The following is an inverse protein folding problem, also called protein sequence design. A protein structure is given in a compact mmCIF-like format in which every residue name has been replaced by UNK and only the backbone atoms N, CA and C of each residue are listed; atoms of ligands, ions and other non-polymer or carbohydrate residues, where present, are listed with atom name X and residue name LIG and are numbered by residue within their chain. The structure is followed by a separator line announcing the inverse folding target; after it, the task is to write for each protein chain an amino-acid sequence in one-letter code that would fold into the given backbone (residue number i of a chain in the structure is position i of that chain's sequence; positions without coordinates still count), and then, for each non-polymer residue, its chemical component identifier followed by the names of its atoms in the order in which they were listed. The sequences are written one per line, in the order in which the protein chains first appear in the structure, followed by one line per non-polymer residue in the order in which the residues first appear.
data_IF_812663257233
#
_entry.id   IF_812663257233
#
_cell.length_a   1.000
_cell.length_b   1.000
_cell.length_c   1.000
_cell.angle_alpha   90.00
_cell.angle_beta   90.00
_cell.angle_gamma   90.00
#
_symmetry.space_group_name_H-M   'P 1'
#
loop_
_entity.id
_entity.type
_entity.pdbx_description
1 polymer ?
#
# COMPACT_ATOMS: atom_id res chain seq x y z
N UNK A 1 7.06 -13.82 -8.73
CA UNK A 1 8.12 -13.15 -8.43
C UNK A 1 9.20 -12.91 -8.96
N UNK A 2 9.69 -11.49 -8.38
CA UNK A 2 11.00 -11.11 -9.29
C UNK A 2 12.26 -11.85 -9.47
N UNK A 3 12.81 -12.23 -10.06
CA UNK A 3 13.64 -13.08 -10.30
C UNK A 3 14.29 -12.60 -9.15
N UNK A 4 15.42 -13.58 -9.02
CA UNK A 4 16.32 -13.47 -7.39
C UNK A 4 17.93 -12.22 -8.25
N UNK A 5 17.23 -10.99 -8.10
CA UNK A 5 18.43 -10.39 -8.55
C UNK A 5 18.75 -9.28 -7.41
N UNK A 6 20.31 -8.67 -7.60
CA UNK A 6 20.91 -7.71 -6.41
C UNK A 6 19.63 -6.49 -6.08
N UNK A 7 19.32 -6.18 -5.05
CA UNK A 7 18.50 -4.64 -4.59
C UNK A 7 19.04 -3.90 -5.81
N UNK A 8 20.09 -3.21 -6.12
CA UNK A 8 20.17 -2.35 -6.84
C UNK A 8 19.76 -2.32 -8.45
N UNK A 9 19.55 -3.59 -9.00
CA UNK A 9 18.96 -4.08 -10.19
C UNK A 9 17.26 -4.03 -10.16
N UNK A 10 16.61 -3.72 -8.91
CA UNK A 10 15.67 -4.18 -8.83
C UNK A 10 14.47 -2.71 -9.12
N UNK A 11 15.33 -1.53 -9.18
CA UNK A 11 15.18 -0.56 -9.29
C UNK A 11 15.05 -0.09 -11.24
N UNK A 12 16.13 -0.45 -11.91
CA UNK A 12 16.62 -1.15 -12.80
C UNK A 12 14.44 -1.63 -14.16
N UNK A 13 14.48 -2.74 -13.09
CA UNK A 13 13.95 -3.87 -13.46
C UNK A 13 12.55 -2.95 -13.21
N UNK A 14 12.07 -2.46 -12.34
CA UNK A 14 10.96 -1.18 -12.30
C UNK A 14 10.55 -0.43 -13.31
N UNK A 15 11.80 0.44 -14.22
CA UNK A 15 11.64 1.31 -14.89
C UNK A 15 11.24 0.51 -15.77
N UNK A 16 12.22 -0.42 -16.59
CA UNK A 16 12.10 -1.22 -17.35
C UNK A 16 10.43 -1.47 -17.66
N UNK A 17 10.15 -2.24 -16.75
CA UNK A 17 8.40 -2.28 -16.36
C UNK A 17 7.66 -1.22 -17.46
N UNK A 18 7.67 -0.44 -16.45
CA UNK A 18 6.74 0.77 -16.75
C UNK A 18 7.51 1.57 -18.27
N UNK A 19 8.50 1.30 -19.00
CA UNK A 19 8.55 1.79 -20.23
C UNK A 19 7.95 0.43 -21.16
N UNK A 20 7.40 -0.61 -21.17
CA UNK A 20 7.47 -1.94 -21.69
C UNK A 20 5.43 -1.50 -21.46
N UNK A 21 5.09 -0.99 -20.39
CA UNK A 21 3.82 -1.05 -20.02
C UNK A 21 3.14 -1.97 -19.40
N UNK A 22 3.85 -2.50 -18.51
CA UNK A 22 3.60 -3.77 -17.85
C UNK A 22 4.19 -4.92 -17.82
N UNK A 23 4.97 -5.18 -18.67
CA UNK A 23 4.62 -6.16 -19.77
C UNK A 23 6.13 -6.66 -19.75
N UNK A 24 7.13 -6.23 -19.05
CA UNK A 24 8.55 -6.94 -19.13
C UNK A 24 8.59 -8.05 -18.09
N UNK A 25 7.79 -8.27 -17.05
CA UNK A 25 7.46 -9.23 -16.21
C UNK A 25 6.37 -9.05 -15.60
N UNK A 26 5.77 -10.96 -15.15
CA UNK A 26 4.36 -10.46 -14.69
C UNK A 26 4.38 -10.19 -13.00
N UNK A 27 4.06 -9.35 -12.46
CA UNK A 27 3.60 -9.19 -11.02
C UNK A 27 2.67 -9.97 -10.44
N UNK A 28 2.82 -10.28 -8.89
CA UNK A 28 2.67 -11.13 -8.27
C UNK A 28 1.97 -10.18 -7.15
N UNK A 29 0.94 -9.80 -8.09
CA UNK A 29 -0.34 -8.78 -6.90
C UNK A 29 -0.30 -9.36 -5.53
N UNK A 30 -0.92 -10.80 -5.36
CA UNK A 30 -1.68 -10.89 -4.10
C UNK A 30 -0.06 -10.49 -3.13
N UNK A 31 1.25 -11.45 -3.35
CA UNK A 31 2.13 -11.31 -2.59
C UNK A 31 2.54 -10.07 -2.57
N UNK A 32 2.62 -8.81 -2.96
CA UNK A 32 2.50 -7.44 -3.03
C UNK A 32 1.43 -6.84 -2.71
N UNK A 33 0.23 -7.22 -2.21
CA UNK A 33 -0.99 -6.85 -1.51
C UNK A 33 -0.31 -7.37 0.06
N UNK A 34 0.26 -8.61 0.55
CA UNK A 34 0.22 -8.97 1.22
C UNK A 34 1.61 -8.21 1.96
N UNK A 35 2.94 -7.62 1.32
CA UNK A 35 3.93 -6.97 1.79
C UNK A 35 3.59 -5.59 2.30
N UNK A 36 2.26 -4.88 1.33
CA UNK A 36 1.63 -3.15 1.62
C UNK A 36 1.33 -3.59 2.89
N UNK A 37 0.26 -4.52 3.01
CA UNK A 37 -0.32 -4.82 4.85
C UNK A 37 0.37 -4.52 5.67
N UNK A 38 1.24 -5.49 5.59
CA UNK A 38 2.72 -5.92 6.81
C UNK A 38 3.17 -4.42 6.91
N UNK A 39 3.71 -3.96 5.46
CA UNK A 39 4.91 -2.59 5.67
C UNK A 39 3.96 -1.49 6.60
N UNK A 40 2.71 -1.06 5.68
CA UNK A 40 1.47 0.15 6.45
C UNK A 40 1.59 -0.05 7.78
N UNK A 41 0.97 -1.51 8.36
CA UNK A 41 1.36 -1.37 9.71
C UNK A 41 2.12 -1.43 10.36
N UNK A 42 3.00 -1.36 9.97
CA UNK A 42 5.01 -1.50 10.96
C UNK A 42 4.67 0.16 11.02
N UNK A 43 4.99 0.59 9.70
CA UNK A 43 4.82 2.47 9.53
C UNK A 43 3.95 2.87 10.74
N UNK A 44 2.50 2.71 10.49
CA UNK A 44 1.81 3.39 11.52
C UNK A 44 1.87 2.67 13.17
N UNK A 45 2.74 1.77 13.12
CA UNK A 45 2.94 1.81 14.66
C UNK A 45 4.31 2.56 14.98
N UNK A 46 5.00 3.35 13.84
CA UNK A 46 6.32 4.10 14.62
C UNK A 46 5.68 5.55 14.99
N UNK A 47 6.90 5.81 16.25
CA UNK A 47 6.72 7.43 16.21
C UNK A 47 6.51 8.34 15.87
N UNK A 48 5.47 9.95 15.11
CA UNK A 48 6.15 10.07 14.55
C UNK A 48 4.94 10.95 13.42
N UNK A 49 4.97 11.24 12.56
CA UNK A 49 4.20 11.66 11.33
C UNK A 49 4.05 10.86 10.73
N UNK A 50 2.65 10.35 10.25
CA UNK A 50 2.81 9.06 9.02
C UNK A 50 1.91 10.04 7.47
N UNK A 51 3.09 9.63 6.34
CA UNK A 51 2.17 10.07 5.57
C UNK A 51 1.38 9.08 4.36
N UNK A 52 0.54 8.90 3.75
CA UNK A 52 -0.29 8.51 2.83
C UNK A 52 -0.59 8.86 1.74
N UNK A 53 0.09 8.16 1.07
CA UNK A 53 0.23 8.48 -0.45
C UNK A 53 -1.31 7.92 -1.00
N UNK A 54 -2.31 8.69 -2.09
CA UNK A 54 -3.31 8.57 -2.49
C UNK A 54 -3.29 7.15 -3.13
N UNK A 55 -4.55 6.27 -2.59
CA UNK A 55 -4.62 4.94 -3.25
C UNK A 55 -3.88 3.79 -2.30
N UNK A 56 -3.02 3.90 -1.78
CA UNK A 56 -2.41 3.37 -0.79
C UNK A 56 -3.58 2.24 0.36
N UNK A 57 -4.16 3.18 0.33
CA UNK A 57 -5.54 2.58 1.61
C UNK A 57 -6.27 1.76 0.99
N UNK A 58 -6.52 2.17 -0.88
CA UNK A 58 -7.12 0.44 -1.97
C UNK A 58 -6.03 -0.09 -2.12
N UNK A 59 -5.15 -0.28 -1.37
CA UNK A 59 -3.99 -1.03 -2.30
C UNK A 59 -4.13 -0.94 -4.18
N UNK A 60 -4.02 0.44 -4.65
CA UNK A 60 -4.21 0.30 -5.75
C UNK A 60 -2.77 0.00 -6.55
N UNK A 61 -2.31 -1.09 -7.41
CA UNK A 61 -1.20 -1.16 -8.23
C UNK A 61 -0.84 0.14 -9.17
N UNK A 62 0.33 0.18 -9.68
CA UNK A 62 0.56 1.26 -10.31
C UNK A 62 0.18 1.37 -11.57
N UNK A 63 -0.04 2.11 -12.40
CA UNK A 63 -0.64 2.21 -13.87
C UNK A 63 0.42 2.36 -14.94
N UNK A 64 0.79 1.75 -15.19
CA UNK A 64 1.98 1.02 -16.17
C UNK A 64 1.61 1.40 -17.13
N UNK A 65 0.88 1.36 -17.79
CA UNK A 65 -0.01 0.97 -19.69
C UNK A 65 -0.54 2.43 -20.16
N UNK A 66 -0.05 3.35 -19.29
CA UNK A 66 -0.33 4.90 -19.71
C UNK A 66 -0.28 5.31 -21.26
N UNK A 67 -0.51 5.54 -22.32
CA UNK A 67 -0.13 5.85 -23.31
C UNK A 67 1.03 7.28 -23.14
N UNK A 68 2.08 7.21 -23.69
CA UNK A 68 2.86 8.40 -23.97
C UNK A 68 2.30 9.87 -24.21
N UNK A 69 1.37 10.15 -25.29
CA UNK A 69 0.62 11.43 -25.55
C UNK A 69 -0.33 11.26 -24.35
N UNK A 70 -0.95 10.77 -23.59
CA UNK A 70 -1.79 10.90 -22.22
C UNK A 70 -0.73 11.42 -20.96
N UNK A 71 0.88 11.20 -21.00
CA UNK A 71 1.74 11.66 -20.07
C UNK A 71 1.78 13.11 -19.15
N UNK A 72 1.83 13.21 -18.20
CA UNK A 72 1.87 14.98 -18.02
C UNK A 72 2.75 14.93 -17.05
N UNK A 73 3.74 13.99 -16.52
CA UNK A 73 4.99 14.13 -15.61
C UNK A 73 5.88 14.99 -16.57
N UNK A 74 6.53 15.97 -15.93
CA UNK A 74 7.85 16.46 -16.99
C UNK A 74 8.90 15.26 -17.28
N UNK A 75 9.29 14.93 -16.56
CA UNK A 75 10.00 13.35 -16.62
C UNK A 75 9.98 12.83 -17.73
N UNK A 76 9.19 12.45 -18.28
CA UNK A 76 8.55 11.93 -19.60
C UNK A 76 9.29 12.74 -20.91
N UNK A 77 8.82 13.94 -20.61
CA UNK A 77 9.59 15.01 -21.61
C UNK A 77 10.72 15.27 -21.75
N UNK A 78 11.32 15.54 -20.28
CA UNK A 78 12.89 16.09 -19.70
C UNK A 78 13.80 14.83 -20.03
N UNK A 79 14.65 14.73 -21.51
CA UNK A 79 15.56 13.48 -21.26
C UNK A 79 16.39 14.65 -20.70
N UNK A 80 16.83 14.36 -19.17
CA UNK A 80 18.03 14.02 -18.75
C UNK A 80 18.84 13.00 -19.13
N UNK A 81 20.33 13.61 -19.83
CA UNK A 81 21.69 12.12 -19.75
C UNK A 81 21.19 11.32 -20.77
N UNK A 82 20.22 11.41 -21.90
CA UNK A 82 19.59 9.84 -22.63
C UNK A 82 18.37 9.05 -21.84
N UNK A 83 18.25 9.52 -20.88
CA UNK A 83 17.63 8.42 -20.05
C UNK A 83 15.71 8.49 -20.61
N UNK A 84 15.40 7.58 -20.86
CA UNK A 84 14.23 7.56 -21.10
C UNK A 84 13.26 7.28 -19.80
N UNK A 85 11.94 7.85 -19.16
CA UNK A 85 11.33 7.43 -18.13
C UNK A 85 10.26 7.97 -18.12
N UNK A 86 9.01 7.25 -17.88
CA UNK A 86 7.52 7.58 -18.13
C UNK A 86 7.51 8.51 -16.80
N UNK A 87 8.13 8.70 -15.63
CA UNK A 87 7.58 9.37 -14.42
C UNK A 87 7.05 8.44 -13.65
N UNK A 88 5.78 9.58 -13.06
CA UNK A 88 5.17 9.11 -11.80
C UNK A 88 3.67 9.35 -11.85
N UNK A 89 3.18 9.26 -13.30
CA UNK A 89 1.92 9.58 -13.64
C UNK A 89 0.95 8.04 -13.17
N UNK A 90 1.71 7.06 -13.38
CA UNK A 90 0.89 6.05 -12.62
C UNK A 90 0.36 5.44 -11.56
N UNK A 91 0.97 6.08 -10.54
CA UNK A 91 0.26 6.27 -9.22
C UNK A 91 -0.26 7.27 -9.02
N UNK A 92 -0.59 8.23 -10.14
CA UNK A 92 -1.15 9.46 -10.03
C UNK A 92 -2.71 9.56 -10.37
N UNK A 93 -2.90 8.62 -11.24
CA UNK A 93 -3.92 8.37 -11.60
C UNK A 93 -4.93 8.27 -10.17
N UNK A 94 -6.27 9.26 -10.71
CA UNK A 94 -7.37 9.69 -9.78
C UNK A 94 -7.62 8.14 -9.46
N UNK A 95 -7.94 8.70 -8.20
CA UNK A 95 -8.71 6.98 -7.55
C UNK A 95 -9.90 6.63 -7.86
N UNK A 96 -10.64 4.90 -7.71
CA UNK A 96 -11.90 5.40 -8.12
C UNK A 96 -13.04 5.05 -6.50
N UNK A 97 -13.77 5.72 -6.48
CA UNK A 97 -15.10 5.98 -5.66
C UNK A 97 -15.75 4.84 -5.30
N UNK A 98 -16.07 5.08 -6.94
CA UNK A 98 -17.79 4.14 -7.49
C UNK A 98 -17.27 3.05 -8.52
N UNK A 99 -18.06 1.91 -8.48
CA UNK A 99 -17.01 0.91 -9.70
C UNK A 99 -18.16 0.98 -10.65
N UNK A 100 -19.05 1.44 -10.51
CA UNK A 100 -20.31 1.26 -11.56
C UNK A 100 -20.76 2.58 -11.89
N UNK A 101 -19.73 3.84 -12.09
CA UNK A 101 -20.31 5.03 -12.27
C UNK A 101 -19.21 5.76 -13.50
N UNK A 102 -19.44 6.28 -14.48
CA UNK A 102 -18.53 7.00 -15.29
C UNK A 102 -17.22 7.91 -14.63
N UNK A 103 -15.57 7.62 -15.07
CA UNK A 103 -14.89 8.27 -14.15
C UNK A 103 -14.80 7.49 -12.52
N UNK A 104 -15.08 6.26 -12.54
CA UNK A 104 -15.35 5.82 -11.26
C UNK A 104 -15.64 6.77 -10.28
N UNK A 105 -16.54 7.54 -10.34
CA UNK A 105 -17.48 8.61 -9.52
C UNK A 105 -16.32 9.99 -9.57
N UNK A 106 -14.82 10.14 -9.32
CA UNK A 106 -14.01 10.99 -9.15
C UNK A 106 -14.84 12.20 -9.60
N UNK A 107 -15.25 12.55 -11.47
CA UNK A 107 -15.62 13.55 -11.40
C UNK A 107 -16.82 13.40 -11.31
N UNK A 108 -17.79 14.51 -11.08
CA UNK A 108 -19.05 14.69 -11.16
C UNK A 108 -19.90 14.45 -12.42
N UNK A 109 -20.64 13.55 -12.05
CA UNK A 109 -21.77 13.83 -13.68
C UNK A 109 -22.54 15.21 -13.81
N UNK A 110 -21.90 15.99 -15.14
CA UNK A 110 -22.19 17.37 -15.03
C UNK A 110 -23.89 17.31 -15.65
N UNK A 111 -24.03 18.04 -14.71
CA UNK A 111 -26.24 18.07 -15.05
C UNK A 111 -26.01 19.17 -15.33
N UNK A 112 -26.01 19.47 -17.12
CA UNK A 112 -26.33 21.29 -17.28
C UNK A 112 -27.66 21.09 -17.21
N UNK A 113 -28.04 21.24 -15.97
CA UNK A 113 -29.56 22.16 -15.68
C UNK A 113 -29.57 23.24 -15.97
N UNK A 114 -29.96 24.13 -17.23
CA UNK A 114 -29.89 25.16 -17.35
C UNK A 114 -29.50 25.64 -18.97
N UNK A 115 -30.24 25.79 -19.72
CA UNK A 115 -30.38 26.46 -20.95
C UNK A 115 -29.65 25.95 -22.45
N UNK A 116 -30.75 25.04 -23.13
CA UNK A 116 -31.18 25.46 -24.83
C UNK A 116 -29.48 25.22 -25.58
N UNK A 117 -29.38 23.92 -25.10
CA UNK A 117 -28.14 23.76 -25.77
C UNK A 117 -28.44 22.22 -26.35
N UNK A 118 -28.42 21.98 -27.71
CA UNK A 118 -28.71 21.36 -28.69
C UNK A 118 -28.29 19.45 -28.15
N UNK A 119 -29.00 18.63 -27.27
CA UNK A 119 -28.15 16.98 -26.89
C UNK A 119 -27.48 16.56 -28.31
N UNK A 120 -27.35 17.05 -29.36
CA UNK A 120 -26.12 16.41 -30.13
C UNK A 120 -24.61 17.30 -30.02
N UNK A 121 -24.77 18.46 -29.36
CA UNK A 121 -23.65 18.74 -28.81
C UNK A 121 -23.01 18.70 -27.12
N UNK A 122 -24.23 18.16 -26.41
CA UNK A 122 -24.04 17.94 -25.39
C UNK A 122 -22.58 16.62 -25.41
N UNK A 123 -21.16 17.39 -24.85
CA UNK A 123 -19.82 16.39 -24.92
C UNK A 123 -20.49 15.00 -23.49
N UNK A 124 -19.53 14.40 -23.54
CA UNK A 124 -19.78 13.34 -22.53
C UNK A 124 -20.14 13.84 -21.03
N UNK A 125 -20.84 13.45 -20.54
CA UNK A 125 -21.68 13.93 -19.22
C UNK A 125 -20.69 14.15 -18.22
N UNK A 126 -19.49 13.61 -18.46
CA UNK A 126 -18.63 13.36 -17.11
C UNK A 126 -16.99 14.16 -18.24
N UNK A 127 -16.61 14.86 -17.25
CA UNK A 127 -15.28 15.45 -17.43
C UNK A 127 -14.53 14.47 -17.39
N UNK A 128 -13.63 14.04 -18.56
CA UNK A 128 -11.89 13.24 -18.33
C UNK A 128 -11.83 13.29 -17.41
N UNK A 129 -10.49 12.34 -16.75
CA UNK A 129 -9.67 12.79 -14.87
C UNK A 129 -8.42 13.29 -16.34
N UNK A 130 -7.38 13.85 -15.64
CA UNK A 130 -6.06 14.14 -16.16
C UNK A 130 -5.62 13.20 -17.10
N UNK A 131 -5.35 12.10 -16.20
CA UNK A 131 -4.71 10.83 -16.25
C UNK A 131 -5.70 9.35 -16.40
N UNK A 132 -5.61 8.80 -17.81
CA UNK A 132 -6.46 7.60 -18.14
C UNK A 132 -6.67 6.54 -17.11
N UNK A 133 -8.03 5.79 -16.48
CA UNK A 133 -8.42 5.57 -15.36
C UNK A 133 -8.46 4.34 -15.97
N UNK A 134 -7.78 2.99 -15.64
CA UNK A 134 -7.70 1.53 -16.07
C UNK A 134 -9.51 0.92 -15.81
N UNK A 135 -9.99 0.00 -16.28
CA UNK A 135 -11.58 -1.00 -16.53
C UNK A 135 -11.15 -1.46 -15.10
N UNK A 136 -10.07 -1.74 -14.43
CA UNK A 136 -9.67 -2.60 -13.64
C UNK A 136 -9.45 -2.17 -12.29
N UNK A 137 -9.75 -0.66 -11.71
CA UNK A 137 -10.24 0.73 -10.93
C UNK A 137 -11.37 -0.10 -10.28
N UNK A 138 -12.50 -0.37 -10.85
CA UNK A 138 -13.53 -1.05 -10.60
C UNK A 138 -13.26 -1.93 -9.67
N UNK A 139 -12.76 -2.66 -9.16
CA UNK A 139 -12.29 -3.59 -8.25
C UNK A 139 -11.65 -3.38 -6.91
N UNK A 140 -10.68 -2.21 -7.01
CA UNK A 140 -10.38 -1.35 -5.61
C UNK A 140 -11.12 0.14 -5.63
N UNK A 141 -12.41 0.10 -6.43
CA UNK A 141 -13.66 1.27 -5.72
C UNK A 141 -13.49 1.42 -4.01
N UNK A 142 -13.54 2.51 -3.69
CA UNK A 142 -14.17 2.52 -2.17
C UNK A 142 -15.65 1.80 -1.98
N UNK A 143 -16.80 2.17 -2.68
CA UNK A 143 -17.79 1.67 -2.68
C UNK A 143 -17.94 -0.24 -2.62
N UNK A 144 -16.52 -0.78 -2.76
CA UNK A 144 -16.75 -2.09 -2.56
C UNK A 144 -15.96 -2.13 -1.71
N UNK A 145 -14.84 -1.96 -1.18
CA UNK A 145 -14.01 -1.81 -0.40
C UNK A 145 -14.27 -1.88 1.42
N UNK A 146 -15.73 -0.83 1.08
CA UNK A 146 -16.18 0.06 2.17
C UNK A 146 -16.66 -1.74 2.26
N UNK A 147 -17.20 -2.37 2.33
CA UNK A 147 -18.51 -3.77 2.17
C UNK A 147 -17.54 -4.61 2.58
N UNK A 148 -16.41 -4.76 2.26
CA UNK A 148 -15.76 -5.60 2.60
C UNK A 148 -14.69 -6.00 3.94
N UNK A 149 -14.53 -6.18 4.95
CA UNK A 149 -14.10 -6.23 6.22
C UNK A 149 -12.79 -6.48 5.78
N UNK A 150 -12.11 -7.44 5.16
CA UNK A 150 -10.78 -7.68 4.62
C UNK A 150 -10.09 -7.14 3.79
N UNK A 151 -10.88 -6.02 3.55
CA UNK A 151 -10.19 -4.83 2.05
C UNK A 151 -9.05 -4.50 2.64
N UNK A 152 -8.18 -3.74 2.25
CA UNK A 152 -7.43 -2.32 2.51
C UNK A 152 -7.69 -1.08 2.80
N UNK A 153 -8.72 -0.55 2.58
CA UNK A 153 -9.65 0.15 3.22
C UNK A 153 -10.05 0.05 4.24
N UNK A 154 -10.42 -0.67 4.65
CA UNK A 154 -10.94 -1.05 5.85
C UNK A 154 -9.77 -1.79 6.89
N UNK A 155 -8.81 -2.14 6.80
CA UNK A 155 -7.18 -2.16 7.35
C UNK A 155 -6.97 -0.94 7.74
N UNK A 156 -6.80 0.19 6.86
CA UNK A 156 -6.17 1.34 6.75
C UNK A 156 -7.27 1.65 8.03
N UNK A 157 -8.59 1.96 7.78
CA UNK A 157 -9.32 2.56 8.97
C UNK A 157 -9.37 2.33 9.99
N UNK A 158 -9.08 0.60 10.40
CA UNK A 158 -9.11 0.17 11.72
C UNK A 158 -7.13 0.35 12.28
N UNK A 159 -6.67 0.01 11.33
CA UNK A 159 -5.16 1.10 11.68
C UNK A 159 -5.24 2.38 12.63
N UNK A 160 -5.95 3.23 11.59
CA UNK A 160 -5.66 4.51 12.06
C UNK A 160 -6.58 4.69 13.25
N UNK A 161 -7.70 4.24 13.50
CA UNK A 161 -8.72 4.39 14.82
C UNK A 161 -7.66 4.04 15.78
N UNK A 162 -7.27 2.79 16.21
CA UNK A 162 -6.01 2.08 16.96
C UNK A 162 -5.19 2.91 17.40
N UNK A 163 -4.61 3.66 16.01
CA UNK A 163 -2.96 4.40 16.44
C UNK A 163 -3.77 5.94 17.06
N UNK A 164 -4.65 6.38 16.31
CA UNK A 164 -5.45 7.53 17.10
C UNK A 164 -5.79 6.86 18.66
N UNK A 165 -6.30 5.87 19.10
CA UNK A 165 -6.36 5.33 20.34
C UNK A 165 -4.98 5.36 20.94
N UNK A 166 -4.29 4.37 20.47
CA UNK A 166 -2.92 3.81 21.44
C UNK A 166 -1.84 4.50 21.44
N UNK A 167 -1.55 5.75 20.59
CA UNK A 167 -0.37 6.53 20.18
C UNK A 167 -0.39 7.91 21.50
N UNK A 168 0.07 7.48 22.02
CA UNK A 168 0.37 8.88 23.03
C UNK A 168 1.40 10.25 22.51
N UNK A 169 1.48 11.33 23.23
CA UNK A 169 2.94 11.61 23.12
C UNK A 169 4.58 11.41 23.18
N UNK A 170 4.16 10.12 23.77
CA UNK A 170 5.72 9.61 24.15
C UNK A 170 6.09 9.00 23.10
N UNK A 171 7.86 9.25 22.46
CA UNK A 171 7.71 8.69 21.30
C UNK A 171 8.60 7.73 21.86
N UNK A 172 8.86 7.46 22.58
CA UNK A 172 9.95 6.18 22.71
C UNK A 172 9.83 4.97 22.54
N UNK A 173 10.23 3.99 21.89
CA UNK A 173 10.69 3.14 20.91
C UNK A 173 11.39 2.33 21.57
N UNK A 174 11.13 0.65 22.36
CA UNK A 174 12.57 -0.22 22.83
C UNK A 174 12.18 -1.36 21.74
N UNK A 175 13.02 -1.54 21.24
CA UNK A 175 13.54 -2.86 20.55
C UNK A 175 13.14 -4.01 21.47
N UNK A 176 12.21 -5.46 20.60
CA UNK A 176 12.08 -6.79 21.47
C UNK A 176 12.55 -7.59 20.61
N UNK A 177 13.39 -8.45 21.28
CA UNK A 177 13.77 -9.49 20.82
C UNK A 177 13.00 -11.01 20.58
N UNK A 178 12.54 -10.94 19.74
CA UNK A 178 11.73 -12.10 19.15
C UNK A 178 11.84 -13.16 18.57
N UNK A 179 13.54 -13.50 18.58
CA UNK A 179 14.28 -14.62 18.49
C UNK A 179 15.14 -15.71 19.78
N UNK A 180 14.61 -15.84 20.52
CA UNK A 180 14.82 -16.69 21.58
C UNK A 180 15.73 -18.12 21.38
N UNK A 181 15.42 -18.54 20.17
CA UNK A 181 15.95 -20.00 19.70
C UNK A 181 17.49 -19.97 19.23
N UNK A 182 17.85 -18.56 18.63
CA UNK A 182 19.41 -18.52 18.00
C UNK A 182 20.36 -18.65 18.39
N UNK A 183 19.94 -18.79 19.67
CA UNK A 183 21.35 -18.72 20.78
C UNK A 183 22.70 -17.58 20.63
N UNK A 184 22.42 -16.82 19.85
CA UNK A 184 23.15 -15.47 19.10
C UNK A 184 23.21 -14.34 20.75
N UNK A 185 24.19 -14.24 20.49
CA UNK A 185 24.77 -13.50 21.48
C UNK A 185 24.40 -11.97 21.53
N UNK A 186 24.05 -11.43 23.08
CA UNK A 186 23.64 -9.94 23.25
C UNK A 186 24.41 -9.29 22.12
N UNK A 187 23.88 -8.23 21.10
CA UNK A 187 24.24 -7.14 20.55
C UNK A 187 23.44 -7.24 19.16
N UNK A 188 22.55 -7.64 18.44
CA UNK A 188 21.98 -7.36 17.36
C UNK A 188 20.98 -6.64 17.67
N UNK A 189 20.37 -5.53 17.99
CA UNK A 189 19.34 -4.95 18.57
C UNK A 189 18.50 -4.96 17.22
N UNK A 190 16.91 -5.69 17.63
CA UNK A 190 15.62 -5.55 17.11
C UNK A 190 15.47 -6.29 15.92
N UNK A 191 16.62 -7.13 15.64
CA UNK A 191 16.90 -7.99 14.29
C UNK A 191 17.58 -9.31 13.95
N UNK A 192 16.61 -10.48 14.01
CA UNK A 192 16.78 -11.63 14.08
C UNK A 192 15.85 -12.64 13.23
N UNK A 193 16.38 -13.27 11.99
CA UNK A 193 15.65 -13.88 10.85
C UNK A 193 14.88 -13.31 10.36
N UNK A 194 15.02 -11.67 9.90
CA UNK A 194 13.90 -11.07 9.09
C UNK A 194 12.64 -10.58 10.01
N UNK A 195 12.47 -10.94 11.50
CA UNK A 195 11.56 -10.19 12.00
C UNK A 195 11.84 -8.95 12.84
N UNK A 196 10.80 -7.82 12.52
CA UNK A 196 11.52 -6.39 12.84
C UNK A 196 10.34 -6.43 14.64
N UNK A 197 10.60 -6.27 15.56
CA UNK A 197 9.38 -5.98 16.88
C UNK A 197 9.97 -4.96 18.06
N UNK A 198 9.37 -4.13 17.89
CA UNK A 198 9.15 -2.73 19.09
C UNK A 198 8.19 -3.00 19.71
N UNK A 199 7.72 -1.92 21.19
CA UNK A 199 7.18 -2.20 22.24
C UNK A 199 6.91 -0.03 22.25
N UNK A 200 6.13 -0.14 22.38
CA UNK A 200 5.50 1.59 22.30
C UNK A 200 5.43 1.63 24.29
N UNK A 201 5.40 2.90 23.98
CA UNK A 201 5.86 3.64 25.93
C UNK A 201 4.55 2.87 26.46
N UNK A 202 3.10 3.37 26.35
CA UNK A 202 2.25 2.74 26.29
C UNK A 202 1.51 1.01 26.39
N UNK A 203 2.55 0.39 26.53
CA UNK A 203 1.95 -1.34 26.54
C UNK A 203 1.78 -1.93 25.42
N UNK A 204 1.75 -1.58 24.16
CA UNK A 204 1.84 -2.62 22.77
C UNK A 204 2.61 -2.29 22.34
N UNK A 205 2.93 -3.63 21.37
CA UNK A 205 3.87 -3.97 20.84
C UNK A 205 3.50 -4.00 19.60
N UNK A 206 4.54 -3.53 18.03
CA UNK A 206 3.92 -4.06 16.23
C UNK A 206 5.41 -4.79 16.38
N UNK A 207 5.04 -6.12 14.95
CA UNK A 207 5.63 -7.32 15.44
C UNK A 207 5.45 -7.50 13.60
N UNK A 208 6.64 -7.56 12.72
CA UNK A 208 6.69 -7.82 11.66
C UNK A 208 7.64 -8.68 11.37
N UNK A 209 7.17 -9.92 10.61
CA UNK A 209 8.20 -10.75 10.17
C UNK A 209 8.42 -10.69 8.23
N UNK A 210 8.79 -11.06 8.16
CA UNK A 210 9.25 -10.31 6.48
C UNK A 210 10.21 -11.78 6.64
N UNK A 211 10.91 -12.70 7.27
CA UNK A 211 11.46 -14.18 7.48
C UNK A 211 11.00 -14.66 6.81
N UNK A 212 11.48 -16.01 6.53
CA UNK A 212 10.44 -17.28 5.90
C UNK A 212 9.24 -17.72 6.94
N UNK A 213 10.47 -18.27 8.12
CA UNK A 213 9.95 -19.19 8.53
C UNK A 213 9.28 -18.36 9.81
N UNK A 214 7.52 -18.99 10.59
CA UNK A 214 7.08 -18.08 11.39
C UNK A 214 7.24 -17.60 12.48
N UNK A 215 6.95 -16.49 13.04
CA UNK A 215 7.94 -15.96 14.15
C UNK A 215 6.66 -15.51 15.22
N UNK A 216 7.06 -15.94 16.14
CA UNK A 216 6.68 -16.15 17.59
C UNK A 216 6.12 -14.52 18.12
N UNK A 217 4.87 -14.73 18.74
CA UNK A 217 4.24 -13.16 19.19
C UNK A 217 4.62 -13.31 20.80
N UNK A 218 4.86 -11.49 20.84
CA UNK A 218 4.78 -11.66 22.76
C UNK A 218 3.62 -11.78 23.21
N UNK A 219 2.97 -12.46 24.81
CA UNK A 219 2.12 -12.61 25.26
C UNK A 219 1.33 -11.42 25.17
N UNK A 220 0.19 -11.45 25.24
CA UNK A 220 -1.19 -10.08 25.03
C UNK A 220 -2.19 -10.80 24.49
N UNK A 221 -3.07 -9.14 23.85
CA UNK A 221 -4.39 -9.50 23.44
C UNK A 221 -3.79 -9.08 21.98
N UNK A 222 -4.20 -9.58 21.01
CA UNK A 222 -4.05 -9.10 19.43
C UNK A 222 -4.94 -7.57 19.34
N UNK A 223 -4.64 -6.69 18.41
CA UNK A 223 -5.36 -5.78 18.50
C UNK A 223 -5.58 -5.95 16.94
N UNK A 224 -4.61 -6.06 16.05
CA UNK A 224 -4.70 -6.03 14.88
C UNK A 224 -3.85 -7.05 14.18
N UNK A 225 -4.21 -7.93 12.77
CA UNK A 225 -3.48 -8.28 12.15
C UNK A 225 -3.29 -7.76 10.57
N UNK A 226 -2.30 -7.62 10.01
CA UNK A 226 -2.69 -7.83 8.19
C UNK A 226 -2.43 -8.55 7.40
N UNK A 227 -2.81 -9.68 8.10
CA UNK A 227 -3.50 -11.09 7.60
C UNK A 227 -3.38 -12.42 8.70
N UNK A 228 -3.95 -13.47 7.84
CA UNK A 228 -4.25 -14.34 9.22
C UNK A 228 -2.83 -15.29 9.81
N UNK A 229 -3.04 -15.30 11.17
CA UNK A 229 -1.87 -15.86 11.21
C UNK A 229 -1.91 -17.44 11.30
N UNK A 230 -0.97 -18.09 11.85
CA UNK A 230 -0.44 -19.87 11.60
C UNK A 230 -1.98 -20.73 12.39
N UNK A 231 -2.00 -21.81 12.03
CA UNK A 231 -2.47 -22.83 13.41
C UNK A 231 -2.18 -22.52 14.72
N UNK A 232 -1.28 -22.89 14.75
CA UNK A 232 -0.51 -22.46 15.97
C UNK A 232 0.20 -21.03 16.84
N UNK A 233 -0.80 -20.00 15.99
CA UNK A 233 -0.76 -18.79 16.46
C UNK A 233 0.17 -18.03 16.04
N UNK A 234 1.41 -18.73 15.22
CA UNK A 234 2.63 -17.84 14.46
C UNK A 234 2.18 -17.04 13.72
N UNK A 235 3.34 -15.56 13.48
CA UNK A 235 2.96 -14.65 12.60
C UNK A 235 4.04 -15.08 11.46
N UNK A 236 3.35 -15.68 10.31
CA UNK A 236 3.74 -15.84 9.13
C UNK A 236 4.56 -15.24 8.19
N UNK A 237 5.25 -15.25 7.14
CA UNK A 237 6.29 -14.49 6.42
C UNK A 237 5.17 -13.27 6.04
N UNK A 238 5.74 -11.72 5.71
CA UNK A 238 5.39 -11.12 5.26
C UNK A 238 3.52 -10.18 5.88
N UNK A 239 3.54 -10.45 7.07
CA UNK A 239 2.43 -10.20 8.03
C UNK A 239 3.11 -9.30 9.37
N UNK A 240 2.15 -8.73 9.82
CA UNK A 240 2.46 -7.91 10.50
C UNK A 240 1.09 -7.52 11.99
N UNK A 241 1.75 -8.06 13.00
CA UNK A 241 0.55 -7.79 14.21
C UNK A 241 0.83 -6.95 15.16
N UNK A 242 -0.49 -6.12 15.75
CA UNK A 242 -0.01 -5.26 16.74
C UNK A 242 -0.77 -5.87 18.23
N UNK A 243 -0.38 -5.54 19.38
CA UNK A 243 -0.54 -7.01 20.30
C UNK A 243 -0.30 -5.47 21.87
N UNK A 244 -1.90 -5.62 22.12
CA UNK A 244 -1.38 -5.33 23.83
C UNK A 244 -1.16 -6.33 25.01
N UNK A 245 0.32 -5.91 25.36
CA UNK A 245 0.53 -6.15 26.25
C UNK A 245 0.33 -6.54 27.47
N UNK A 246 0.23 -7.65 27.99
CA UNK A 246 0.01 -7.10 29.61
C UNK A 246 0.77 -6.44 30.54
#
# INVERSE_FOLDING_TARGET
GLPQVPAAAHHQLAKDWLLRNGTSYHEDRELGTKRARAAILMELALPGSAYIYQGEELGLPEVADIPWDELEDPTAFNRVRDQIEKGRDGCRVPPPWKAGTPTFGFSPATKHEGAGVDASQAGDPCEKPHLPQPQWFADYAVDREDTDSGSMLNLYRKALGLRHEWMTADTTLTWLDCDRSSGKPDGAEGHTGGTIAFRRANGWASVTNFGAEPAELPAGDILLVSGPLTDDGRLPQDTTAWIALG
#
